data_IF_257262431341
#
_entry.id   IF_257262431341
#
_cell.length_a   1.000
_cell.length_b   1.000
_cell.length_c   1.000
_cell.angle_alpha   90.00
_cell.angle_beta   90.00
_cell.angle_gamma   90.00
#
_symmetry.space_group_name_H-M   'P 1'
#
loop_
_entity.id
_entity.type
_entity.pdbx_description
1 polymer ?
#
# COMPACT_ATOMS: atom_id res chain seq x y z
N UNK A 1 -15.09 4.71 -1.82
CA UNK A 1 -14.82 5.15 -0.01
C UNK A 1 -13.47 5.00 -1.03
N UNK A 2 -12.24 6.12 0.36
CA UNK A 2 -10.91 6.25 0.34
C UNK A 2 -10.49 5.26 0.72
N UNK A 3 -9.06 4.79 0.49
CA UNK A 3 -8.21 3.62 1.28
C UNK A 3 -6.87 4.16 1.48
N UNK A 4 -6.00 3.86 0.27
CA UNK A 4 -4.55 4.91 0.85
C UNK A 4 -4.71 6.32 0.37
N UNK A 5 -3.71 7.10 1.54
CA UNK A 5 -3.73 8.15 1.73
C UNK A 5 -1.98 8.58 1.95
N UNK A 6 -1.17 9.49 0.98
CA UNK A 6 -0.29 10.29 1.38
C UNK A 6 -0.51 11.68 1.16
N UNK A 7 0.68 12.52 1.92
CA UNK A 7 0.68 13.90 1.77
C UNK A 7 1.82 14.40 0.75
N UNK A 8 1.74 15.38 -0.37
CA UNK A 8 2.33 15.79 -1.17
C UNK A 8 3.45 16.60 -0.39
N UNK A 9 4.61 17.10 -0.73
CA UNK A 9 5.25 18.06 -0.67
C UNK A 9 5.07 19.48 -0.24
N UNK A 10 3.67 19.76 -1.13
CA UNK A 10 3.13 21.04 -0.62
C UNK A 10 2.38 21.16 1.01
N UNK A 11 2.24 19.66 0.64
CA UNK A 11 1.23 19.40 2.50
C UNK A 11 -0.50 18.99 1.70
N UNK A 12 -0.60 18.76 0.31
CA UNK A 12 -2.00 18.39 -0.05
C UNK A 12 -2.51 16.98 0.17
N UNK A 13 -3.25 16.44 0.22
CA UNK A 13 -3.82 15.08 0.86
C UNK A 13 -4.01 14.62 -0.71
N UNK A 14 -3.22 13.12 -0.67
CA UNK A 14 -3.44 12.51 -2.03
C UNK A 14 -4.40 11.04 -1.51
N UNK A 15 -5.20 11.03 -2.10
CA UNK A 15 -6.28 9.86 -1.65
C UNK A 15 -6.43 9.30 -2.69
N UNK A 16 -6.32 7.35 -2.79
CA UNK A 16 -7.01 6.43 -3.22
C UNK A 16 -8.07 5.98 -3.20
N UNK A 17 -9.14 6.02 -4.34
CA UNK A 17 -10.61 5.93 -3.71
C UNK A 17 -10.52 5.00 -4.75
N UNK A 18 -11.21 3.84 -4.26
CA UNK A 18 -11.72 2.27 -4.62
C UNK A 18 -12.82 2.36 -5.40
N UNK A 19 -13.01 1.06 -5.53
CA UNK A 19 -14.88 1.05 -5.95
C UNK A 19 -15.28 1.26 -4.73
N UNK A 20 -16.89 0.73 -4.84
CA UNK A 20 -18.44 0.71 -3.93
C UNK A 20 -18.22 1.91 -3.56
N UNK A 21 -18.61 2.61 -4.82
CA UNK A 21 -19.05 4.53 -5.10
C UNK A 21 -18.28 5.10 -4.70
N UNK A 22 -16.74 4.81 -4.82
CA UNK A 22 -15.33 5.13 -4.39
C UNK A 22 -15.10 6.07 -5.13
N UNK A 23 -15.45 5.73 -7.04
CA UNK A 23 -15.24 6.38 -8.21
C UNK A 23 -14.30 6.14 -8.66
N UNK A 24 -13.16 5.15 -8.06
CA UNK A 24 -11.84 4.73 -8.80
C UNK A 24 -11.40 5.44 -9.46
N UNK A 25 -10.24 6.38 -8.85
CA UNK A 25 -9.60 7.57 -9.11
C UNK A 25 -8.52 7.49 -8.26
N UNK A 26 -7.67 8.78 -9.00
CA UNK A 26 -6.83 9.22 -7.60
C UNK A 26 -7.24 10.44 -7.32
N UNK A 27 -7.36 11.43 -6.21
CA UNK A 27 -7.97 12.65 -5.86
C UNK A 27 -6.76 13.36 -5.16
N UNK A 28 -6.66 14.29 -5.11
CA UNK A 28 -5.44 15.69 -4.97
C UNK A 28 -6.58 16.59 -4.13
N UNK A 29 -6.48 17.09 -2.84
CA UNK A 29 -7.12 17.78 -2.07
C UNK A 29 -6.45 19.18 -1.16
N UNK A 30 -6.37 20.18 -1.42
CA UNK A 30 -5.80 21.13 -0.97
C UNK A 30 -6.05 21.19 0.03
N UNK A 31 -5.18 21.28 1.05
CA UNK A 31 -5.70 20.65 2.94
C UNK A 31 -5.72 22.55 3.51
N UNK A 32 -5.58 23.49 2.38
CA UNK A 32 -5.86 25.28 3.03
C UNK A 32 -7.13 25.32 2.84
N UNK A 33 -7.81 24.94 1.48
CA UNK A 33 -9.17 25.66 0.82
C UNK A 33 -9.83 24.55 1.05
N UNK A 34 -9.88 23.02 0.88
CA UNK A 34 -10.71 22.02 1.06
C UNK A 34 -10.80 21.70 -0.11
N UNK A 35 -10.57 22.11 -1.57
CA UNK A 35 -10.74 21.70 -2.82
C UNK A 35 -10.16 20.66 -2.99
N UNK A 36 -10.86 19.71 -4.36
CA UNK A 36 -10.66 18.64 -4.26
C UNK A 36 -10.46 18.85 -6.01
N UNK A 37 -9.39 17.71 -6.50
CA UNK A 37 -9.30 17.59 -7.85
C UNK A 37 -9.38 15.92 -8.37
N UNK A 38 -9.62 15.88 -9.43
CA UNK A 38 -9.48 14.57 -10.32
C UNK A 38 -7.53 14.56 -10.82
N UNK A 39 -6.80 13.58 -10.43
CA UNK A 39 -5.44 13.48 -10.83
C UNK A 39 -5.67 12.30 -11.97
N UNK A 40 -6.24 11.16 -11.81
CA UNK A 40 -6.84 10.31 -12.88
C UNK A 40 -7.51 9.40 -12.33
N UNK A 41 -8.52 9.01 -13.51
CA UNK A 41 -9.26 7.96 -13.06
C UNK A 41 -9.94 6.76 -14.14
N UNK A 42 -8.79 6.87 -15.39
CA UNK A 42 -8.84 6.28 -16.30
C UNK A 42 -7.33 5.97 -16.57
N UNK A 43 -7.09 4.34 -16.91
CA UNK A 43 -5.92 4.17 -18.31
C UNK A 43 -6.43 3.35 -19.22
N UNK A 44 -6.30 4.30 -20.15
CA UNK A 44 -5.97 3.64 -22.20
C UNK A 44 -7.37 3.72 -21.90
N UNK A 45 -8.40 4.58 -21.79
CA UNK A 45 -9.90 5.04 -21.81
C UNK A 45 -10.57 4.09 -21.12
N UNK A 46 -10.10 3.26 -20.24
CA UNK A 46 -10.99 2.66 -19.46
C UNK A 46 -11.03 3.02 -17.90
N UNK A 47 -12.07 2.76 -16.54
CA UNK A 47 -11.94 3.08 -15.49
C UNK A 47 -10.79 1.93 -14.71
N UNK A 48 -10.45 2.53 -13.54
CA UNK A 48 -9.43 1.78 -13.02
C UNK A 48 -10.50 0.62 -12.41
N UNK A 49 -9.41 -0.12 -11.91
CA UNK A 49 -10.85 -1.72 -11.28
C UNK A 49 -10.92 -1.59 -9.26
N UNK A 50 -10.05 -1.04 -8.78
CA UNK A 50 -10.58 -0.14 -7.14
C UNK A 50 -8.94 0.07 -6.73
N UNK A 51 -8.48 1.38 -6.66
CA UNK A 51 -7.52 1.45 -6.29
C UNK A 51 -7.19 1.60 -4.37
N UNK A 52 -5.87 0.91 -4.10
CA UNK A 52 -5.84 1.07 -2.49
C UNK A 52 -4.94 2.11 -1.88
N UNK A 53 -3.68 1.45 -2.29
CA UNK A 53 -2.81 2.26 -1.26
C UNK A 53 -1.57 2.76 -2.43
N UNK A 54 -1.01 3.91 -1.85
CA UNK A 54 -0.22 4.94 -2.71
C UNK A 54 1.36 5.17 -2.01
N UNK A 55 1.78 5.79 -2.88
CA UNK A 55 3.44 6.13 -2.75
C UNK A 55 3.86 7.65 -3.38
N UNK A 56 4.63 8.31 -3.05
CA UNK A 56 5.14 9.67 -4.09
C UNK A 56 6.47 9.28 -3.74
N UNK A 57 7.73 9.21 -4.98
CA UNK A 57 8.74 9.70 -4.52
C UNK A 57 9.30 11.24 -4.89
N UNK A 58 10.53 11.07 -5.01
CA UNK A 58 11.20 12.87 -4.28
C UNK A 58 10.70 13.31 -5.33
N UNK A 59 10.42 12.98 -6.64
CA UNK A 59 10.73 13.60 -8.54
C UNK A 59 8.68 14.42 -8.05
N UNK A 60 8.39 13.37 -7.89
CA UNK A 60 6.51 14.28 -7.31
C UNK A 60 5.76 12.82 -8.02
N UNK A 61 6.86 11.93 -9.03
CA UNK A 61 5.82 10.34 -9.38
C UNK A 61 4.71 10.21 -8.37
N UNK A 62 3.60 9.69 -8.61
CA UNK A 62 2.70 8.55 -7.94
C UNK A 62 2.46 7.77 -8.58
N UNK A 63 2.71 6.76 -7.15
CA UNK A 63 2.52 5.11 -7.28
C UNK A 63 1.11 4.71 -6.33
N UNK A 64 0.71 4.00 -7.39
CA UNK A 64 -0.47 3.68 -6.28
C UNK A 64 -1.18 2.03 -7.05
N UNK A 65 -1.62 1.09 -6.45
CA UNK A 65 -1.86 -0.45 -6.80
C UNK A 65 -3.84 -0.11 -7.19
N UNK A 66 -3.67 -1.26 -7.53
CA UNK A 66 -5.09 -1.35 -8.42
C UNK A 66 -5.97 -2.93 -8.16
N UNK A 67 -5.69 -3.12 -7.12
CA UNK A 67 -6.30 -4.63 -6.78
C UNK A 67 -7.70 -5.72 -6.64
N UNK A 68 -8.83 -4.80 -6.64
CA UNK A 68 -10.19 -4.97 -6.81
C UNK A 68 -9.81 -5.89 -5.41
N UNK A 69 -10.14 -5.57 -4.53
CA UNK A 69 -10.96 -6.49 -3.02
C UNK A 69 -12.37 -5.82 -2.98
N UNK A 70 -12.88 -5.03 -3.10
CA UNK A 70 -13.98 -4.53 -2.78
C UNK A 70 -14.98 -3.89 -3.92
N UNK A 71 -16.09 -3.73 -3.38
CA UNK A 71 -17.47 -3.38 -4.47
C UNK A 71 -18.17 -4.22 -5.18
N UNK A 72 -18.90 -4.13 -6.04
CA UNK A 72 -19.59 -4.94 -7.33
C UNK A 72 -19.26 -4.18 -8.72
N UNK A 73 -18.75 -3.16 -9.07
CA UNK A 73 -18.69 -2.74 -9.96
C UNK A 73 -17.57 -4.06 -10.66
N UNK A 74 -17.80 -3.89 -12.27
CA UNK A 74 -16.63 -5.09 -12.80
C UNK A 74 -15.19 -4.45 -13.01
N UNK A 75 -14.21 -5.56 -13.13
CA UNK A 75 -13.25 -5.51 -13.70
C UNK A 75 -12.54 -4.65 -14.94
N UNK A 76 -12.30 -3.57 -15.07
CA UNK A 76 -12.02 -2.77 -15.98
C UNK A 76 -10.49 -3.03 -16.77
N UNK A 77 -9.73 -2.90 -15.98
CA UNK A 77 -8.36 -3.35 -16.03
C UNK A 77 -7.86 -4.77 -15.91
N UNK A 78 -7.15 -5.32 -17.02
CA UNK A 78 -6.35 -6.39 -17.18
C UNK A 78 -5.40 -6.85 -15.76
N UNK A 79 -5.81 -7.94 -15.28
CA UNK A 79 -5.89 -8.25 -14.06
C UNK A 79 -5.47 -7.00 -12.62
N UNK A 80 -4.23 -7.18 -11.83
CA UNK A 80 -4.37 -6.61 -10.53
C UNK A 80 -2.77 -6.39 -10.98
N UNK A 81 -2.81 -4.87 -11.00
CA UNK A 81 -1.54 -3.84 -11.42
C UNK A 81 -0.89 -2.83 -10.31
N UNK A 82 0.08 -2.08 -10.86
CA UNK A 82 0.67 -0.90 -9.89
C UNK A 82 0.91 -0.24 -11.21
N UNK A 83 1.00 1.06 -10.97
CA UNK A 83 0.33 2.14 -11.94
C UNK A 83 1.63 3.61 -11.05
N UNK A 84 2.02 4.12 -12.45
CA UNK A 84 2.89 5.58 -11.94
C UNK A 84 2.29 6.97 -12.87
N UNK A 85 1.52 7.66 -12.12
CA UNK A 85 1.27 9.04 -12.40
C UNK A 85 2.35 9.73 -12.59
N UNK A 86 2.74 10.31 -13.44
CA UNK A 86 3.94 11.47 -14.06
C UNK A 86 3.78 12.74 -13.43
N UNK A 87 4.25 13.62 -12.92
CA UNK A 87 4.00 15.16 -12.86
C UNK A 87 3.34 15.83 -14.07
N UNK A 88 3.41 15.47 -15.42
CA UNK A 88 3.07 16.13 -16.37
C UNK A 88 2.06 15.56 -16.99
N UNK A 89 1.38 14.49 -15.78
CA UNK A 89 -0.29 14.01 -15.83
C UNK A 89 -0.08 12.43 -16.98
N UNK A 90 0.55 12.18 -17.43
CA UNK A 90 1.14 10.97 -17.80
C UNK A 90 0.60 9.81 -17.14
N UNK A 91 0.36 8.64 -17.38
CA UNK A 91 0.02 7.57 -16.56
C UNK A 91 0.39 6.14 -17.19
N UNK A 92 1.64 5.79 -16.31
CA UNK A 92 2.17 4.22 -16.85
C UNK A 92 1.98 3.11 -16.05
N UNK A 93 1.74 1.66 -16.62
CA UNK A 93 1.66 0.78 -15.99
C UNK A 93 2.63 -0.05 -15.39
N UNK A 94 3.29 0.06 -14.38
CA UNK A 94 4.69 -0.68 -13.86
C UNK A 94 4.61 -1.64 -13.76
N UNK A 95 3.85 -2.02 -13.00
CA UNK A 95 4.21 -3.80 -12.51
C UNK A 95 2.46 -4.33 -12.45
N UNK A 96 2.45 -5.96 -13.22
CA UNK A 96 1.65 -6.60 -13.55
C UNK A 96 1.97 -7.98 -12.83
N UNK A 97 3.14 -8.07 -12.61
CA UNK A 97 3.63 -9.31 -11.67
C UNK A 97 3.22 -9.12 -9.95
N UNK A 98 2.75 -8.08 -9.76
CA UNK A 98 2.51 -7.67 -8.35
C UNK A 98 1.64 -8.53 -7.70
N UNK A 99 1.18 -9.18 -8.35
CA UNK A 99 -0.30 -10.60 -7.61
C UNK A 99 -1.57 -9.04 -7.53
N UNK A 100 -2.45 -9.71 -6.24
CA UNK A 100 -3.81 -8.35 -5.74
C UNK A 100 -2.56 -7.67 -4.50
N UNK A 101 -2.42 -6.51 -5.44
CA UNK A 101 -1.16 -5.73 -4.70
C UNK A 101 -1.95 -5.02 -4.20
N UNK A 102 -1.26 -4.71 -3.06
CA UNK A 102 -1.34 -3.87 -2.08
C UNK A 102 -0.80 -2.31 -1.19
N UNK A 103 -0.47 -2.44 -0.11
CA UNK A 103 0.69 -1.53 0.20
C UNK A 103 2.30 -1.56 -0.59
N UNK A 104 2.09 -0.07 -0.97
CA UNK A 104 3.74 0.00 -2.02
C UNK A 104 4.54 0.78 -1.43
N UNK A 105 5.72 1.11 -1.65
CA UNK A 105 6.65 1.90 -1.17
C UNK A 105 7.91 1.95 -1.79
N UNK A 106 7.88 3.65 -2.08
CA UNK A 106 9.28 3.74 -2.98
C UNK A 106 9.90 3.63 -1.27
N UNK A 107 11.63 3.43 -1.63
CA UNK A 107 12.25 3.54 -0.66
C UNK A 107 13.23 4.52 -0.43
N UNK A 108 13.67 5.01 0.72
CA UNK A 108 14.16 6.75 1.14
C UNK A 108 15.21 6.77 -0.23
N UNK A 109 15.86 5.98 -0.63
CA UNK A 109 17.28 5.75 -1.47
C UNK A 109 16.84 6.36 -2.85
N UNK A 110 15.42 6.30 -2.75
CA UNK A 110 14.76 6.32 -4.30
C UNK A 110 15.14 4.73 -5.39
N UNK A 111 15.66 3.76 -4.69
CA UNK A 111 16.32 2.77 -5.84
C UNK A 111 15.53 1.20 -5.82
N UNK A 112 14.38 1.58 -4.66
CA UNK A 112 13.87 0.23 -4.36
C UNK A 112 12.32 0.34 -4.26
N UNK A 113 11.74 -0.30 -4.84
CA UNK A 113 9.72 -0.15 -4.74
C UNK A 113 9.68 -1.47 -4.29
N UNK A 114 9.12 -1.34 -3.12
CA UNK A 114 8.46 -2.37 -2.24
C UNK A 114 6.60 -2.40 -2.39
N UNK A 115 6.54 -3.62 -3.01
CA UNK A 115 5.10 -3.75 -3.47
C UNK A 115 4.38 -4.95 -2.61
N UNK A 116 3.49 -5.13 -1.98
CA UNK A 116 2.91 -6.24 -1.26
C UNK A 116 1.78 -6.72 -2.33
N UNK A 117 1.57 -8.20 -1.94
CA UNK A 117 0.69 -8.81 -2.18
C UNK A 117 -0.43 -9.46 -1.08
N UNK A 118 -1.16 -9.59 -1.64
CA UNK A 118 -2.42 -10.45 -0.35
C UNK A 118 -3.58 -10.76 -1.02
N UNK A 119 -3.49 -12.19 -1.83
CA UNK A 119 -4.31 -12.01 -2.63
C UNK A 119 -5.38 -12.88 -1.64
N UNK A 120 -6.26 -12.75 -1.02
CA UNK A 120 -7.35 -13.40 -0.64
C UNK A 120 -8.47 -14.49 -0.99
N UNK A 121 -7.96 -14.41 -2.68
CA UNK A 121 -8.86 -15.76 -3.73
C UNK A 121 -10.14 -15.18 -3.87
N UNK A 122 -10.64 -13.64 -3.92
CA UNK A 122 -12.24 -13.16 -3.90
C UNK A 122 -12.50 -11.59 -3.93
N UNK A 123 -12.93 -11.29 -5.24
CA UNK A 123 -12.91 -10.14 -5.74
C UNK A 123 -13.69 -8.97 -4.66
N UNK A 124 -14.82 -9.93 -3.36
CA UNK A 124 -15.73 -9.09 -2.89
C UNK A 124 -15.55 -9.72 -1.47
N UNK A 125 -14.78 -9.14 -0.67
CA UNK A 125 -14.39 -10.35 0.43
C UNK A 125 -15.64 -9.68 1.35
N UNK A 126 -16.27 -8.91 1.42
CA UNK A 126 -17.34 -8.55 2.32
C UNK A 126 -18.78 -9.17 2.25
N UNK A 127 -19.14 -9.60 0.73
CA UNK A 127 -19.86 -10.30 0.46
C UNK A 127 -19.98 -12.15 1.01
N UNK A 128 -18.24 -12.21 1.58
CA UNK A 128 -18.28 -13.91 2.02
C UNK A 128 -19.47 -14.19 3.24
N UNK A 129 -19.60 -15.16 3.22
CA UNK A 129 -20.70 -15.44 4.47
C UNK A 129 -19.93 -16.29 5.99
N UNK A 130 -20.27 -15.78 7.05
CA UNK A 130 -19.39 -16.16 8.32
C UNK A 130 -19.25 -17.81 8.15
N UNK A 131 -17.88 -17.87 8.11
CA UNK A 131 -17.04 -19.61 7.60
C UNK A 131 -17.11 -19.79 6.31
N UNK A 132 -17.05 -18.72 5.36
CA UNK A 132 -16.56 -18.77 4.03
C UNK A 132 -15.42 -19.16 3.74
N UNK A 133 -14.59 -20.05 2.91
CA UNK A 133 -13.11 -19.93 3.21
C UNK A 133 -13.10 -19.99 1.47
N UNK A 134 -12.02 -19.09 0.87
CA UNK A 134 -11.76 -18.87 -0.31
C UNK A 134 -10.33 -19.09 -1.03
N UNK A 135 -10.39 -19.75 -1.72
CA UNK A 135 -8.72 -20.14 -2.40
C UNK A 135 -7.59 -19.17 -2.74
N UNK A 136 -6.94 -18.52 -1.57
CA UNK A 136 -5.73 -17.73 -1.40
C UNK A 136 -4.12 -18.35 -1.95
N UNK A 137 -3.90 -16.88 -2.87
CA UNK A 137 -2.92 -17.38 -3.41
C UNK A 137 -1.86 -15.88 -2.66
N UNK A 138 -0.83 -15.96 -3.93
CA UNK A 138 0.14 -15.11 -3.31
C UNK A 138 0.40 -13.70 -2.39
N UNK A 139 0.45 -13.91 -0.99
CA UNK A 139 0.98 -12.95 -0.07
C UNK A 139 2.50 -13.06 0.26
N UNK A 140 2.15 -11.91 -0.74
CA UNK A 140 4.14 -11.45 -0.76
C UNK A 140 4.63 -10.28 -0.24
N UNK A 141 5.79 -10.23 -0.17
CA UNK A 141 6.41 -9.02 0.26
C UNK A 141 7.11 -9.02 -0.95
N UNK A 142 7.46 -8.53 -1.89
CA UNK A 142 8.05 -7.89 -3.50
C UNK A 142 8.51 -6.87 -3.33
N UNK A 143 10.15 -6.61 -3.93
CA UNK A 143 11.01 -5.71 -3.98
C UNK A 143 10.96 -5.59 -5.70
N UNK A 144 11.66 -4.62 -6.33
CA UNK A 144 11.72 -4.23 -7.61
C UNK A 144 12.86 -3.33 -7.88
N UNK A 145 13.86 -3.00 -8.54
CA UNK A 145 15.00 -1.94 -8.78
C UNK A 145 13.81 -0.64 -9.98
N UNK A 146 14.17 0.44 -9.25
CA UNK A 146 13.51 1.39 -9.71
C UNK A 146 14.65 2.51 -10.49
N UNK A 147 14.16 2.65 -11.93
CA UNK A 147 15.52 3.15 -12.59
C UNK A 147 15.08 4.90 -12.89
N UNK A 148 15.81 5.72 -12.90
CA UNK A 148 16.13 7.43 -13.32
C UNK A 148 14.71 7.67 -13.74
N UNK A 149 13.80 7.11 -14.39
CA UNK A 149 12.78 7.30 -15.01
C UNK A 149 11.35 6.86 -14.80
N UNK A 150 11.67 5.89 -13.09
CA UNK A 150 10.77 5.44 -12.28
C UNK A 150 10.16 4.20 -12.74
N UNK A 151 11.15 3.55 -13.48
CA UNK A 151 10.24 2.10 -13.93
C UNK A 151 10.57 1.30 -13.33
N UNK A 152 10.16 0.06 -13.14
CA UNK A 152 10.07 -1.02 -12.00
C UNK A 152 10.55 -2.55 -12.92
N UNK A 153 11.77 -2.85 -12.32
CA UNK A 153 12.58 -3.98 -13.00
C UNK A 153 12.70 -4.93 -12.07
N UNK A 154 13.73 -5.99 -12.68
CA UNK A 154 14.13 -6.63 -11.84
C UNK A 154 13.47 -7.69 -10.46
N UNK A 155 12.47 -7.85 -10.51
CA UNK A 155 11.51 -8.58 -9.21
C UNK A 155 11.99 -9.22 -8.61
N UNK A 156 12.06 -9.41 -7.25
CA UNK A 156 12.27 -10.55 -5.92
C UNK A 156 11.54 -10.92 -5.01
N UNK A 157 11.41 -11.78 -4.54
CA UNK A 157 10.09 -12.14 -3.84
C UNK A 157 10.57 -12.11 -2.59
N UNK A 158 10.43 -11.45 -1.47
CA UNK A 158 11.98 -11.22 -0.11
C UNK A 158 11.12 -11.81 1.16
N UNK A 159 9.53 -11.97 1.14
CA UNK A 159 9.18 -12.94 1.72
C UNK A 159 8.22 -13.42 1.37
N UNK A 160 7.31 -14.68 1.29
CA UNK A 160 6.17 -15.17 0.81
C UNK A 160 5.83 -15.96 2.33
N UNK A 161 4.37 -15.26 2.71
CA UNK A 161 3.52 -15.26 4.12
C UNK A 161 2.99 -16.39 3.40
N UNK A 162 2.68 -17.49 2.36
CA UNK A 162 1.80 -18.74 2.39
C UNK A 162 2.84 -19.91 2.85
N UNK A 163 4.26 -19.71 2.67
CA UNK A 163 4.92 -20.76 2.80
C UNK A 163 5.55 -20.54 3.94
N UNK A 164 5.33 -19.80 5.50
CA UNK A 164 5.63 -19.66 6.71
C UNK A 164 5.50 -21.29 6.82
N UNK A 165 6.46 -21.49 8.09
CA UNK A 165 5.68 -22.96 8.79
C UNK A 165 4.31 -22.93 9.42
N UNK A 166 4.00 -21.45 9.72
CA UNK A 166 2.36 -21.15 9.61
C UNK A 166 2.27 -20.12 8.97
N UNK A 167 1.20 -20.75 8.03
CA UNK A 167 0.99 -19.69 6.67
C UNK A 167 0.06 -18.67 7.67
N UNK A 168 0.13 -17.33 7.00
CA UNK A 168 -0.42 -16.34 7.24
C UNK A 168 -1.49 -15.41 6.53
N UNK A 169 -2.59 -14.85 6.44
CA UNK A 169 -3.08 -13.65 5.46
C UNK A 169 -2.12 -12.89 4.76
N UNK A 170 -1.04 -12.38 4.87
CA UNK A 170 0.20 -11.47 4.69
C UNK A 170 0.10 -10.35 4.68
N UNK A 171 0.82 -9.24 4.80
CA UNK A 171 0.93 -7.89 4.16
C UNK A 171 -0.06 -7.62 4.31
N UNK A 172 0.01 -5.91 4.44
CA UNK A 172 -1.10 -4.96 3.80
C UNK A 172 -0.29 -3.58 3.99
N UNK A 173 -0.57 -2.90 4.17
CA UNK A 173 -0.13 -1.51 4.29
C UNK A 173 1.43 -1.07 4.92
N UNK A 174 2.20 -0.48 4.25
CA UNK A 174 3.27 -0.05 4.90
C UNK A 174 4.05 1.02 4.56
N UNK A 175 5.27 1.35 5.17
CA UNK A 175 5.78 2.91 5.46
C UNK A 175 7.37 2.35 5.82
N UNK A 176 8.36 3.40 5.70
CA UNK A 176 9.79 3.47 5.67
C UNK A 176 9.89 4.29 6.67
N UNK A 177 10.92 3.86 7.38
CA UNK A 177 11.21 4.62 8.42
C UNK A 177 12.80 5.16 8.04
N UNK A 178 13.50 6.39 8.64
CA UNK A 178 14.72 7.06 8.00
C UNK A 178 16.17 6.37 7.69
N UNK A 179 16.03 5.46 8.26
CA UNK A 179 17.18 4.79 7.91
C UNK A 179 16.80 3.14 6.75
N UNK A 180 15.51 3.38 6.21
CA UNK A 180 15.39 2.48 5.12
C UNK A 180 14.83 1.15 5.55
N UNK A 181 14.42 0.64 7.14
CA UNK A 181 13.57 -0.52 7.38
C UNK A 181 11.79 -0.19 6.77
N UNK A 182 11.86 -1.70 6.73
CA UNK A 182 10.04 -1.55 6.55
C UNK A 182 9.15 -1.56 7.56
N UNK A 183 8.26 -1.10 7.95
CA UNK A 183 6.86 -1.38 8.71
C UNK A 183 6.16 -1.56 7.87
N UNK A 184 5.67 -2.85 8.58
CA UNK A 184 4.59 -3.45 7.66
C UNK A 184 3.73 -4.01 8.20
N UNK A 185 2.24 -4.03 7.95
CA UNK A 185 0.48 -4.16 8.67
C UNK A 185 0.57 -5.87 8.41
N UNK A 186 0.83 -6.89 9.25
CA UNK A 186 1.42 -7.92 9.11
C UNK A 186 0.11 -9.00 9.56
N UNK A 187 -1.08 -9.31 8.88
CA UNK A 187 -2.21 -9.81 8.91
C UNK A 187 -1.78 -11.43 8.87
N UNK A 188 -1.36 -11.54 10.57
CA UNK A 188 -1.33 -12.88 10.59
C UNK A 188 -2.48 -13.47 12.15
N UNK A 189 -3.00 -14.51 11.79
CA UNK A 189 -4.13 -14.79 12.84
C UNK A 189 -3.16 -15.30 13.62
N UNK A 190 -2.08 -15.62 13.88
CA UNK A 190 -1.93 -16.32 14.87
C UNK A 190 -0.86 -15.30 15.86
N UNK A 191 -0.15 -14.08 14.76
CA UNK A 191 1.19 -13.00 15.35
C UNK A 191 0.31 -11.95 14.80
N UNK A 192 -0.53 -11.35 14.83
CA UNK A 192 -1.14 -10.05 14.27
C UNK A 192 -0.04 -8.92 14.80
N UNK A 193 0.46 -8.20 13.93
CA UNK A 193 1.00 -6.88 14.55
C UNK A 193 1.62 -6.35 13.38
N UNK A 194 2.47 -5.21 13.28
CA UNK A 194 3.80 -4.38 12.88
C UNK A 194 4.97 -5.08 12.43
N UNK A 195 5.59 -5.93 11.70
CA UNK A 195 7.02 -6.13 11.52
C UNK A 195 7.27 -5.29 10.71
N UNK A 196 9.02 -5.05 11.59
CA UNK A 196 9.74 -4.19 11.33
C UNK A 196 11.18 -5.00 10.17
N UNK A 197 10.97 -4.42 9.24
CA UNK A 197 12.23 -5.71 8.39
C UNK A 197 13.31 -4.89 7.99
N UNK A 198 14.38 -5.22 7.74
CA UNK A 198 15.50 -4.53 7.29
C UNK A 198 15.16 -4.36 5.48
N UNK A 199 15.70 -3.79 4.69
CA UNK A 199 15.33 -3.83 3.29
C UNK A 199 15.43 -5.09 2.44
N UNK A 200 16.16 -6.13 3.31
CA UNK A 200 16.28 -7.64 2.90
C UNK A 200 15.29 -8.47 3.13
N UNK A 201 14.24 -7.77 3.91
CA UNK A 201 13.48 -8.59 4.38
C UNK A 201 13.73 -9.87 5.79
N UNK A 202 14.98 -9.15 6.46
CA UNK A 202 15.43 -9.71 7.87
C UNK A 202 14.19 -9.18 8.88
N UNK A 203 13.38 -9.52 9.48
CA UNK A 203 12.96 -9.08 10.96
C UNK A 203 13.98 -8.56 12.06
N UNK A 204 13.54 -7.16 12.14
CA UNK A 204 14.53 -6.33 13.37
C UNK A 204 13.68 -6.51 14.69
N UNK A 205 12.45 -6.29 14.78
CA UNK A 205 11.67 -5.74 15.46
C UNK A 205 10.23 -6.49 15.19
N UNK A 206 9.26 -6.22 16.44
CA UNK A 206 8.15 -6.36 16.09
C UNK A 206 6.66 -5.96 17.03
N UNK A 207 5.92 -5.77 16.64
CA UNK A 207 4.83 -4.65 17.83
C UNK A 207 3.79 -5.30 17.42
N UNK A 208 3.15 -5.82 18.81
CA UNK A 208 1.85 -6.43 18.34
C UNK A 208 0.99 -6.05 18.76
N UNK A 209 -0.52 -6.04 17.73
CA UNK A 209 -1.98 -5.48 18.31
C UNK A 209 -2.65 -6.17 18.44
N UNK A 210 -2.49 -7.00 19.46
CA UNK A 210 -3.29 -8.21 20.24
C UNK A 210 -3.61 -9.18 19.12
N UNK A 211 -5.24 -8.47 19.23
CA UNK A 211 -5.73 -10.13 18.09
C UNK A 211 -6.13 -9.34 17.11
N UNK A 212 -6.42 -8.22 16.97
CA UNK A 212 -7.27 -7.47 15.76
C UNK A 212 -6.01 -7.72 14.80
N UNK A 213 -6.23 -8.08 13.36
CA UNK A 213 -5.57 -8.08 11.76
C UNK A 213 -4.79 -6.43 11.82
N UNK A 214 -3.89 -5.92 11.35
CA UNK A 214 -3.53 -4.73 11.10
C UNK A 214 -3.61 -4.68 9.85
N UNK A 215 -4.34 -3.27 9.49
CA UNK A 215 -4.65 -3.09 7.80
C UNK A 215 -3.04 -1.88 7.38
N UNK A 216 -3.15 -0.70 8.00
CA UNK A 216 -1.63 0.23 7.63
C UNK A 216 -1.75 0.56 8.87
N UNK A 217 0.18 1.48 8.18
CA UNK A 217 0.74 2.18 9.66
C UNK A 217 1.51 3.27 8.75
N UNK A 218 1.64 4.17 9.50
CA UNK A 218 2.18 5.82 8.91
C UNK A 218 2.60 6.24 10.08
N UNK A 219 3.80 6.78 10.11
CA UNK A 219 4.45 8.07 10.99
C UNK A 219 3.77 9.00 10.82
N UNK A 220 3.40 9.83 12.16
CA UNK A 220 3.48 11.18 11.62
C UNK A 220 4.41 12.05 11.69
N UNK A 221 4.37 13.39 11.17
CA UNK A 221 5.41 14.65 10.52
C UNK A 221 5.72 15.42 12.12
N UNK A 222 6.95 16.16 11.18
CA UNK A 222 7.45 17.22 12.11
C UNK A 222 7.79 16.42 13.60
N UNK A 223 7.00 17.30 14.63
CA UNK A 223 7.76 17.36 15.90
C UNK A 223 7.24 15.84 16.36
N UNK A 224 6.00 15.19 15.61
CA UNK A 224 5.76 13.45 16.50
C UNK A 224 6.03 12.59 14.74
N UNK A 225 7.30 12.64 14.12
CA UNK A 225 7.83 12.00 13.27
C UNK A 225 8.24 10.59 13.29
N UNK A 226 8.29 10.45 14.93
CA UNK A 226 8.49 9.12 16.08
C UNK A 226 7.14 8.50 16.71
N UNK A 227 6.08 9.12 16.33
CA UNK A 227 4.59 8.62 16.40
C UNK A 227 4.42 7.70 15.39
N UNK A 228 4.47 6.61 15.82
CA UNK A 228 3.76 5.63 14.71
C UNK A 228 2.08 5.53 14.87
N UNK A 229 1.39 5.58 14.25
CA UNK A 229 -0.14 5.16 13.71
C UNK A 229 -0.29 3.87 13.24
N UNK A 230 -1.35 3.24 13.71
CA UNK A 230 -1.75 1.67 12.95
C UNK A 230 -3.16 1.66 12.80
N UNK A 231 -3.60 1.43 11.90
CA UNK A 231 -5.15 0.74 11.94
C UNK A 231 -4.82 -0.50 11.56
N UNK A 232 -6.66 -1.22 12.62
CA UNK A 232 -6.10 -2.79 12.44
C UNK A 232 -7.38 -2.79 13.33
N UNK A 233 -8.45 -3.76 12.28
CA UNK A 233 -9.68 -4.27 13.01
C UNK A 233 -10.56 -2.93 13.05
N UNK A 234 -11.08 -3.24 13.98
CA UNK A 234 -12.41 -1.95 14.43
C UNK A 234 -11.64 -0.20 15.50
N UNK A 235 -10.15 -0.80 15.19
CA UNK A 235 -9.21 0.17 16.41
C UNK A 235 -8.07 1.17 15.66
N UNK A 236 -7.77 2.34 16.31
CA UNK A 236 -6.78 3.11 16.02
C UNK A 236 -5.57 3.36 16.81
N UNK A 237 -4.66 2.28 16.67
CA UNK A 237 -3.31 2.40 17.74
C UNK A 237 -2.29 3.60 17.44
N UNK A 238 -1.57 4.39 18.02
CA UNK A 238 -0.65 4.75 18.12
C UNK A 238 0.56 4.38 19.12
N UNK A 239 1.57 4.52 19.16
CA UNK A 239 2.84 4.30 20.00
C UNK A 239 4.14 5.33 19.73
N UNK A 240 4.75 5.68 20.07
CA UNK A 240 6.25 6.44 19.93
C UNK A 240 7.54 5.46 20.25
N UNK A 241 8.02 5.39 18.71
CA UNK A 241 9.47 4.70 18.56
C UNK A 241 10.24 5.22 18.66
N UNK A 242 11.60 4.68 18.36
CA UNK A 242 12.89 5.60 18.82
C UNK A 242 13.71 5.59 17.25
N UNK A 243 13.11 5.38 16.56
CA UNK A 243 13.42 5.97 14.97
C UNK A 243 12.40 7.10 14.43
N UNK A 244 12.37 7.77 13.43
CA UNK A 244 11.51 8.84 12.24
C UNK A 244 11.25 8.24 11.13
N UNK A 245 9.92 8.33 10.50
CA UNK A 245 9.32 7.93 9.60
C UNK A 245 10.11 8.70 8.96
N UNK A 246 10.19 8.05 7.14
CA UNK A 246 10.94 9.02 5.95
C UNK A 246 9.83 9.76 5.61
N UNK A 247 10.12 11.21 5.81
CA UNK A 247 9.62 12.14 5.15
C UNK A 247 10.04 12.50 3.64
N UNK A 248 9.18 12.39 2.67
CA UNK A 248 9.54 13.41 1.37
C UNK A 248 9.93 14.61 1.86
N UNK A 249 10.83 14.99 1.48
CA UNK A 249 12.10 16.21 1.53
C UNK A 249 11.32 17.61 1.12
#
# INVERSE_FOLDING_TARGET
>A
MSNGIKFDRDGNMIAALGADYGGRMLVKTDMRSGKSYILTGLYNGRPYNALNDITIDEQGRIYFTDPRYLGHEPVFQDGFAAYRLDPDGSVERVATNCGKCNGILISPDQKTMYIVSNDNGWLEFQNLREGETTVQAGHLLQAYDVDASGNLSNRRVLIDYSKLDKPCSGPDGMIADERGNLWIASRCEHRPGIQVLNPQGKELAYISTGKELPTNVGFGRGADANLLYLTSGKSLYRIRVGVKGYQLP
#
